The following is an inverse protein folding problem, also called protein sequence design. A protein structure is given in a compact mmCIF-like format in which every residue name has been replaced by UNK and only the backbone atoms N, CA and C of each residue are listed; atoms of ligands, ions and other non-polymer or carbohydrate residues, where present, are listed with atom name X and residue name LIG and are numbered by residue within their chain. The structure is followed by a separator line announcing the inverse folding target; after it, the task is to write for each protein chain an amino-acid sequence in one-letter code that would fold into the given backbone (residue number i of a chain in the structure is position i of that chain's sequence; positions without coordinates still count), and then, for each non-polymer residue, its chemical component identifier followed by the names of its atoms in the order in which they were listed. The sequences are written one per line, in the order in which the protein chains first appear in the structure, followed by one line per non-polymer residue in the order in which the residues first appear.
data_IF_959286441576
#
_entry.id   IF_959286441576
#
_cell.length_a   1.000
_cell.length_b   1.000
_cell.length_c   1.000
_cell.angle_alpha   90.00
_cell.angle_beta   90.00
_cell.angle_gamma   90.00
#
_symmetry.space_group_name_H-M   'P 1'
#
loop_
_entity.id
_entity.type
_entity.pdbx_description
1 polymer ?
#
# COMPACT_ATOMS: atom_id res chain seq x y z
N UNK A 1 -9.10 4.96 -26.23
CA UNK A 1 -8.86 3.79 -27.04
C UNK A 1 -7.68 4.11 -27.90
N UNK A 2 -7.84 5.66 -28.47
CA UNK A 2 -6.76 5.97 -29.54
C UNK A 2 -5.56 6.45 -29.36
N UNK A 3 -5.47 7.00 -27.97
CA UNK A 3 -4.62 7.54 -27.19
C UNK A 3 -3.80 6.55 -27.08
N UNK A 4 -4.03 5.40 -26.55
CA UNK A 4 -3.44 4.08 -26.08
C UNK A 4 -2.62 3.66 -27.32
N UNK A 5 -3.06 3.50 -28.60
CA UNK A 5 -2.44 3.05 -29.92
C UNK A 5 -1.60 3.92 -30.19
N UNK A 6 -1.50 5.28 -29.76
CA UNK A 6 -0.80 6.06 -30.77
C UNK A 6 0.55 6.32 -29.84
N UNK A 7 0.59 5.97 -28.30
CA UNK A 7 1.61 5.70 -27.32
C UNK A 7 2.72 4.69 -27.51
N UNK A 8 1.80 3.71 -27.64
CA UNK A 8 2.57 2.27 -28.59
C UNK A 8 3.36 2.33 -30.14
N UNK A 9 2.64 3.20 -30.71
CA UNK A 9 2.91 3.48 -32.63
C UNK A 9 4.47 4.64 -32.21
N UNK A 10 4.35 5.60 -31.03
CA UNK A 10 5.15 6.50 -30.70
C UNK A 10 6.60 5.70 -30.15
N UNK A 11 6.04 4.66 -29.03
CA UNK A 11 7.46 3.94 -28.28
C UNK A 11 8.07 2.78 -29.66
N UNK A 12 7.41 2.14 -30.11
CA UNK A 12 8.10 1.61 -31.84
C UNK A 12 8.47 2.22 -32.46
N UNK A 13 8.57 3.49 -32.65
CA UNK A 13 8.92 4.46 -33.44
C UNK A 13 10.33 5.08 -32.47
N UNK A 14 10.07 5.00 -31.15
CA UNK A 14 11.52 5.38 -30.58
C UNK A 14 12.58 4.34 -30.67
N UNK A 15 11.87 2.94 -30.43
CA UNK A 15 13.10 1.91 -30.47
C UNK A 15 13.38 2.21 -31.98
N UNK A 16 12.75 2.12 -33.21
CA UNK A 16 13.46 1.99 -34.59
C UNK A 16 14.31 3.08 -34.75
N UNK A 17 14.56 4.07 -34.05
CA UNK A 17 15.30 5.49 -33.74
C UNK A 17 16.84 4.90 -33.26
N UNK A 18 16.71 4.07 -32.35
CA UNK A 18 17.50 3.60 -31.60
C UNK A 18 17.83 2.78 -31.64
N UNK A 19 18.16 1.99 -32.77
CA UNK A 19 18.42 0.73 -33.53
C UNK A 19 18.94 1.69 -34.80
N UNK A 20 18.63 2.35 -35.39
CA UNK A 20 19.04 3.13 -36.54
C UNK A 20 20.50 4.32 -36.17
N UNK A 21 20.35 4.74 -34.89
CA UNK A 21 21.35 5.13 -34.38
C UNK A 21 22.59 4.34 -34.16
N UNK A 22 22.50 3.42 -33.44
CA UNK A 22 23.24 2.52 -33.79
C UNK A 22 24.37 2.00 -34.76
N UNK A 23 23.32 1.97 -35.69
CA UNK A 23 23.53 1.04 -36.96
C UNK A 23 24.57 2.21 -38.18
N UNK A 24 23.65 3.22 -38.34
CA UNK A 24 24.04 4.50 -39.24
C UNK A 24 24.83 5.76 -38.99
N UNK A 25 24.66 5.99 -37.50
CA UNK A 25 25.31 7.23 -37.10
C UNK A 25 26.44 7.16 -36.39
N UNK A 26 26.37 5.69 -35.35
CA UNK A 26 28.01 5.24 -34.66
C UNK A 26 29.10 4.74 -35.29
N UNK A 27 30.18 5.21 -35.10
CA UNK A 27 30.97 4.68 -36.42
C UNK A 27 31.71 3.18 -35.60
N UNK A 28 31.76 2.39 -36.72
CA UNK A 28 32.40 0.81 -35.83
C UNK A 28 33.30 0.91 -35.02
N UNK A 29 33.90 1.87 -35.25
CA UNK A 29 35.37 1.89 -34.64
C UNK A 29 34.96 2.48 -32.70
N UNK A 30 33.86 2.65 -32.30
CA UNK A 30 33.67 3.12 -31.01
C UNK A 30 33.21 1.84 -30.06
N UNK A 31 33.14 0.95 -30.95
CA UNK A 31 32.65 -0.44 -30.49
C UNK A 31 33.93 -1.28 -30.33
N UNK A 32 34.16 -1.87 -29.47
CA UNK A 32 35.12 -3.02 -29.14
C UNK A 32 34.95 -4.34 -29.63
N UNK A 33 34.39 -4.08 -31.18
CA UNK A 33 33.90 -5.26 -31.93
C UNK A 33 32.13 -5.69 -32.08
N UNK A 34 31.41 -6.26 -32.61
CA UNK A 34 30.21 -6.57 -32.78
C UNK A 34 29.36 -7.01 -31.55
N UNK A 35 30.18 -8.05 -30.92
CA UNK A 35 29.44 -8.27 -30.03
C UNK A 35 28.94 -7.39 -28.53
N UNK A 36 29.85 -6.16 -28.71
CA UNK A 36 29.53 -4.92 -27.63
C UNK A 36 29.17 -4.65 -27.85
N UNK A 37 28.82 -4.12 -29.45
CA UNK A 37 27.69 -3.08 -30.05
C UNK A 37 26.51 -3.63 -30.01
N UNK A 38 26.29 -4.77 -29.90
CA UNK A 38 24.85 -5.69 -29.33
C UNK A 38 24.50 -5.36 -28.30
N UNK A 39 25.80 -5.89 -27.45
CA UNK A 39 25.30 -5.79 -26.05
C UNK A 39 24.75 -4.52 -25.51
N UNK A 40 25.39 -3.14 -25.90
CA UNK A 40 25.01 -1.67 -25.58
C UNK A 40 23.64 -1.68 -26.11
N UNK A 41 23.61 -1.92 -27.30
CA UNK A 41 21.78 -2.01 -27.89
C UNK A 41 20.87 -2.68 -27.20
N UNK A 42 21.48 -3.81 -26.64
CA UNK A 42 20.11 -4.38 -25.56
C UNK A 42 20.07 -3.52 -24.09
N UNK A 43 21.17 -3.03 -23.70
CA UNK A 43 20.94 -2.48 -22.28
C UNK A 43 20.36 -1.25 -22.66
N UNK A 44 20.34 -0.40 -24.15
CA UNK A 44 20.00 0.58 -24.09
C UNK A 44 18.26 0.60 -24.25
N UNK A 45 18.29 -0.84 -25.24
CA UNK A 45 16.48 -1.40 -25.29
C UNK A 45 15.98 -1.61 -24.15
N UNK A 46 16.52 -2.20 -23.41
CA UNK A 46 15.83 -2.44 -21.95
C UNK A 46 15.37 -1.10 -21.53
N UNK A 47 16.34 -0.20 -21.18
CA UNK A 47 16.43 1.24 -20.55
C UNK A 47 14.87 2.09 -21.05
N UNK A 48 15.19 1.73 -22.43
CA UNK A 48 14.01 2.81 -22.96
C UNK A 48 12.38 2.27 -22.73
N UNK A 49 12.58 1.00 -22.89
CA UNK A 49 11.64 0.08 -22.52
C UNK A 49 10.76 0.17 -21.14
N UNK A 50 11.81 0.35 -20.49
CA UNK A 50 11.64 0.93 -18.53
C UNK A 50 10.97 2.32 -18.61
N UNK A 51 11.21 3.00 -19.53
CA UNK A 51 11.05 4.12 -19.55
C UNK A 51 9.93 4.54 -19.80
N UNK A 52 9.51 3.92 -21.03
CA UNK A 52 8.34 3.60 -21.69
C UNK A 52 7.11 3.35 -21.15
N UNK A 53 7.60 2.05 -20.18
CA UNK A 53 6.34 1.52 -19.14
C UNK A 53 6.19 2.51 -18.17
N UNK A 54 6.85 3.06 -17.30
CA UNK A 54 6.70 4.30 -16.68
C UNK A 54 6.20 5.27 -16.92
N UNK A 55 6.35 5.50 -17.92
CA UNK A 55 5.72 7.01 -18.34
C UNK A 55 3.95 6.79 -19.27
N UNK A 56 4.11 5.63 -20.08
CA UNK A 56 3.01 5.04 -20.71
C UNK A 56 2.18 4.06 -19.58
N UNK A 57 2.24 3.67 -18.60
CA UNK A 57 1.35 2.91 -17.48
C UNK A 57 1.83 3.27 -16.35
N UNK A 58 1.73 4.32 -15.51
CA UNK A 58 1.37 5.13 -14.64
C UNK A 58 0.48 4.74 -14.08
N UNK A 59 -0.06 3.42 -13.08
CA UNK A 59 -1.21 3.11 -12.90
C UNK A 59 -1.22 3.20 -11.51
N UNK A 60 -1.61 4.75 -11.10
CA UNK A 60 -2.51 5.64 -9.69
C UNK A 60 -3.68 4.70 -10.02
N UNK A 61 -3.67 3.52 -9.92
CA UNK A 61 -5.19 3.43 -9.63
C UNK A 61 -6.13 4.19 -8.74
N UNK A 62 -6.67 5.16 -9.08
CA UNK A 62 -7.01 6.03 -7.91
C UNK A 62 -8.28 5.52 -7.38
N UNK A 63 -8.57 4.18 -7.93
CA UNK A 63 -9.94 3.59 -7.49
C UNK A 63 -9.04 2.32 -6.48
N UNK A 64 -8.02 2.00 -5.92
CA UNK A 64 -7.66 1.44 -4.83
C UNK A 64 -7.36 2.21 -3.67
N UNK A 65 -8.24 1.95 -2.83
CA UNK A 65 -8.25 3.10 -1.45
C UNK A 65 -7.38 2.66 -0.43
N UNK A 66 -6.42 1.11 -0.41
CA UNK A 66 -5.73 0.45 -0.13
C UNK A 66 -4.45 1.17 -0.35
N UNK A 67 -3.89 2.21 -1.72
CA UNK A 67 -3.22 3.20 -2.47
C UNK A 67 -2.03 2.27 -2.65
N UNK A 68 -2.06 0.83 -2.40
CA UNK A 68 -0.98 -0.35 -3.13
C UNK A 68 -0.18 0.07 -3.97
N UNK A 69 -0.18 0.49 -4.83
CA UNK A 69 0.49 1.09 -5.70
C UNK A 69 1.91 1.95 -5.63
N UNK A 70 1.09 2.96 -4.47
CA UNK A 70 1.65 4.41 -4.17
C UNK A 70 2.90 3.58 -3.08
N UNK A 71 2.25 2.82 -2.25
CA UNK A 71 3.68 2.20 -1.35
C UNK A 71 5.08 1.92 -1.78
N UNK A 72 4.60 1.43 -3.53
CA UNK A 72 5.90 0.68 -4.38
C UNK A 72 6.47 2.08 -5.27
N UNK A 73 5.57 2.67 -5.32
CA UNK A 73 5.79 3.42 -6.17
C UNK A 73 7.42 4.28 -6.38
N UNK A 74 7.73 4.94 -4.77
CA UNK A 74 9.22 5.63 -5.10
C UNK A 74 10.20 4.20 -5.16
N UNK A 75 10.74 3.41 -4.70
CA UNK A 75 11.25 2.85 -4.71
C UNK A 75 11.19 2.10 -6.45
N UNK A 76 10.54 1.47 -7.04
CA UNK A 76 10.60 1.25 -8.50
C UNK A 76 11.38 2.44 -9.43
N UNK A 77 10.94 4.03 -9.05
CA UNK A 77 10.82 4.79 -9.76
C UNK A 77 12.44 5.10 -9.72
N UNK A 78 13.09 5.16 -8.07
CA UNK A 78 14.76 5.47 -8.04
C UNK A 78 15.18 4.16 -8.41
N UNK A 79 14.87 2.72 -8.29
CA UNK A 79 15.31 1.70 -8.70
C UNK A 79 16.02 2.01 -10.27
N UNK A 80 14.88 2.43 -11.18
CA UNK A 80 14.22 2.60 -12.68
C UNK A 80 15.46 3.40 -12.94
N UNK A 81 16.04 4.93 -12.21
CA UNK A 81 16.82 6.14 -12.24
C UNK A 81 18.12 5.35 -12.20
N UNK A 82 18.44 4.32 -10.86
CA UNK A 82 19.59 4.05 -10.67
C UNK A 82 20.45 3.44 -11.45
N UNK A 83 19.04 2.48 -11.83
CA UNK A 83 19.54 1.48 -13.27
C UNK A 83 19.86 2.17 -14.54
N UNK A 84 19.13 3.20 -14.72
CA UNK A 84 19.31 3.83 -15.80
C UNK A 84 20.43 4.49 -16.03
N UNK A 85 21.30 5.12 -14.62
CA UNK A 85 22.47 5.81 -14.89
C UNK A 85 23.60 4.94 -14.91
N UNK A 86 23.53 4.06 -13.97
CA UNK A 86 24.18 2.70 -13.77
C UNK A 86 24.59 1.78 -15.37
N UNK A 87 23.56 1.13 -15.77
CA UNK A 87 23.86 0.86 -16.80
C UNK A 87 23.72 1.69 -18.39
N UNK A 88 23.63 2.30 -18.11
CA UNK A 88 23.74 3.32 -19.58
C UNK A 88 24.75 4.53 -19.63
N UNK A 89 25.43 4.72 -18.53
CA UNK A 89 26.67 5.78 -18.04
C UNK A 89 27.88 4.27 -18.37
N UNK A 90 27.67 3.11 -17.84
CA UNK A 90 28.61 1.88 -18.11
C UNK A 90 28.67 1.58 -19.78
N UNK A 91 27.85 1.64 -20.36
CA UNK A 91 27.70 1.56 -21.84
C UNK A 91 28.88 2.69 -22.71
N UNK A 92 28.52 3.49 -21.82
CA UNK A 92 28.85 5.05 -22.25
C UNK A 92 29.72 5.23 -22.36
N UNK A 93 30.60 4.86 -20.97
CA UNK A 93 31.98 4.90 -21.03
C UNK A 93 32.83 3.58 -21.27
N UNK A 94 32.13 2.30 -21.80
CA UNK A 94 32.88 1.32 -22.49
C UNK A 94 32.99 2.18 -23.70
N UNK A 95 32.07 2.65 -24.25
CA UNK A 95 32.29 3.03 -25.36
C UNK A 95 33.60 4.10 -25.86
N UNK A 96 33.33 4.94 -25.14
CA UNK A 96 34.55 6.70 -24.72
C UNK A 96 35.76 5.46 -24.41
N UNK A 97 36.01 4.96 -24.07
CA UNK A 97 37.14 3.99 -23.61
C UNK A 97 37.50 3.45 -25.06
N UNK A 98 36.96 2.70 -25.28
CA UNK A 98 36.84 2.12 -27.02
C UNK A 98 37.70 2.73 -27.86
N UNK A 99 36.87 3.79 -28.41
CA UNK A 99 37.38 5.51 -28.85
C UNK A 99 38.68 5.83 -28.29
N UNK A 100 38.79 5.60 -27.38
CA UNK A 100 40.29 6.30 -26.68
C UNK A 100 41.42 4.88 -27.22
N UNK A 101 41.43 4.16 -27.25
CA UNK A 101 41.86 2.67 -28.06
C UNK A 101 42.43 1.98 -26.85
N UNK A 102 41.44 1.71 -25.32
CA UNK A 102 41.52 1.00 -24.47
C UNK A 102 39.90 0.32 -24.60
N UNK A 103 40.15 -0.44 -25.45
CA UNK A 103 38.54 -1.27 -25.46
C UNK A 103 38.53 -2.29 -24.30
N UNK A 104 37.29 -2.08 -23.55
CA UNK A 104 36.95 -3.46 -22.41
C UNK A 104 36.51 -4.34 -23.38
N UNK A 105 37.12 -5.61 -22.82
CA UNK A 105 36.58 -7.33 -23.64
C UNK A 105 35.12 -7.19 -22.84
N UNK A 106 34.43 -7.73 -24.19
CA UNK A 106 33.21 -7.98 -23.97
C UNK A 106 32.96 -9.19 -22.41
N UNK A 107 33.58 -10.25 -22.20
CA UNK A 107 33.42 -11.28 -21.08
C UNK A 107 33.69 -9.95 -19.58
N UNK A 108 33.76 -9.05 -19.55
CA UNK A 108 33.81 -7.96 -18.50
C UNK A 108 32.48 -6.93 -18.74
N UNK A 109 32.54 -6.60 -20.48
CA UNK A 109 31.56 -5.63 -19.86
C UNK A 109 29.70 -6.42 -19.80
N UNK A 110 29.92 -7.89 -19.99
CA UNK A 110 28.49 -8.57 -19.73
C UNK A 110 28.62 -9.04 -18.52
N UNK A 111 29.40 -9.55 -17.97
CA UNK A 111 29.62 -9.17 -16.53
C UNK A 111 29.39 -8.48 -15.84
N UNK A 112 29.74 -7.50 -15.52
CA UNK A 112 29.52 -6.23 -14.87
C UNK A 112 27.53 -6.21 -15.29
N UNK A 113 27.26 -5.68 -16.63
CA UNK A 113 25.74 -5.36 -17.21
C UNK A 113 25.18 -6.46 -16.04
N UNK A 114 25.63 -7.24 -16.14
CA UNK A 114 24.55 -8.74 -15.72
C UNK A 114 24.15 -8.43 -14.38
N UNK A 115 25.54 -7.71 -13.38
CA UNK A 115 25.34 -7.67 -12.18
C UNK A 115 24.68 -6.02 -12.04
N UNK A 116 24.61 -5.44 -12.75
CA UNK A 116 23.64 -4.33 -12.28
C UNK A 116 22.09 -4.52 -12.87
N UNK A 117 22.40 -5.78 -13.82
CA UNK A 117 20.72 -6.21 -13.71
C UNK A 117 20.27 -7.25 -12.56
N UNK A 118 20.90 -7.60 -12.29
CA UNK A 118 20.59 -8.23 -10.94
C UNK A 118 20.37 -7.39 -9.83
N UNK A 119 20.98 -6.26 -9.45
CA UNK A 119 21.06 -5.78 -8.44
C UNK A 119 19.42 -4.73 -8.32
N UNK A 120 19.13 -4.73 -10.27
CA UNK A 120 17.83 -3.98 -10.51
C UNK A 120 16.77 -4.93 -10.04
N UNK A 121 16.59 -6.19 -10.35
CA UNK A 121 15.75 -6.91 -10.14
C UNK A 121 15.51 -7.09 -9.06
N UNK A 122 17.04 -7.23 -7.89
CA UNK A 122 16.48 -7.53 -6.64
C UNK A 122 15.79 -6.04 -6.13
N UNK A 123 16.26 -5.05 -6.59
CA UNK A 123 15.65 -3.93 -5.94
C UNK A 123 13.83 -3.80 -6.17
N UNK A 124 13.47 -4.33 -7.59
CA UNK A 124 12.25 -4.52 -7.81
C UNK A 124 11.55 -6.08 -7.32
N UNK A 125 11.89 -6.89 -6.80
CA UNK A 125 11.84 -7.59 -5.30
C UNK A 125 11.29 -6.98 -4.07
N UNK A 126 11.77 -5.89 -3.69
CA UNK A 126 11.57 -5.20 -2.51
C UNK A 126 10.94 -4.49 -2.55
N UNK A 127 10.61 -3.75 -3.91
CA UNK A 127 9.47 -2.64 -3.65
C UNK A 127 8.49 -3.58 -4.57
N UNK A 128 8.13 -4.90 -4.53
CA UNK A 128 7.04 -5.89 -4.13
C UNK A 128 6.42 -6.11 -2.88
N UNK A 129 7.61 -6.24 -2.50
CA UNK A 129 7.53 -6.81 -0.40
C UNK A 129 6.51 -5.26 -0.17
N UNK A 130 7.35 -4.18 -0.09
CA UNK A 130 7.26 -3.05 0.23
C UNK A 130 5.36 -2.53 0.10
N UNK A 131 5.14 -2.94 -1.29
CA UNK A 131 3.59 -2.43 -1.80
C UNK A 131 2.58 -3.27 -1.54
N UNK A 132 2.84 -5.53 -0.63
CA UNK A 132 2.54 -5.81 -0.33
C UNK A 132 2.23 -5.92 1.48
N UNK A 133 3.29 -5.00 2.37
CA UNK A 133 3.54 -4.00 3.44
C UNK A 133 2.24 -3.54 3.72
N UNK A 134 2.17 -2.32 2.95
CA UNK A 134 1.72 -1.27 2.75
C UNK A 134 -0.16 -2.28 2.62
N UNK A 135 -0.69 -2.70 1.60
CA UNK A 135 -2.21 -3.50 1.88
C UNK A 135 -2.03 -3.77 2.88
N UNK A 136 -1.09 -4.69 3.83
CA UNK A 136 -1.38 -5.50 4.97
C UNK A 136 -2.18 -4.38 5.95
N UNK A 137 -0.99 -3.20 6.29
CA UNK A 137 -1.25 -2.04 7.10
C UNK A 137 -2.75 -1.27 7.06
N UNK A 138 -3.05 -1.41 5.71
CA UNK A 138 -4.50 -0.53 5.24
C UNK A 138 -5.32 -2.06 5.88
N UNK A 139 -5.50 -2.95 5.39
CA UNK A 139 -6.23 -3.65 5.92
C UNK A 139 -6.18 -3.90 7.80
N UNK A 140 -5.45 -3.56 8.02
CA UNK A 140 -4.97 -3.85 9.80
C UNK A 140 -5.80 -2.78 10.33
N UNK A 141 -5.31 -1.33 9.24
CA UNK A 141 -6.40 -0.07 9.98
C UNK A 141 -7.56 -0.11 10.12
N UNK A 142 -7.99 -0.64 8.72
CA UNK A 142 -9.46 -1.20 8.65
C UNK A 142 -10.20 -1.77 9.32
N UNK A 143 -9.72 -2.96 9.86
CA UNK A 143 -9.83 -3.74 11.02
C UNK A 143 -9.80 -2.92 12.14
N UNK A 144 -9.38 -2.10 12.37
CA UNK A 144 -8.68 -1.40 14.21
C UNK A 144 -9.75 -0.26 13.86
N UNK A 145 -10.81 0.19 12.79
CA UNK A 145 -11.29 1.33 12.51
C UNK A 145 -12.96 0.92 12.62
N UNK A 146 -13.11 -0.68 12.28
CA UNK A 146 -14.41 -1.17 11.93
C UNK A 146 -14.58 -1.67 13.71
N UNK A 147 -13.85 -1.96 14.37
CA UNK A 147 -14.56 -2.57 15.93
C UNK A 147 -14.61 -1.17 16.83
N UNK A 148 -14.31 -0.02 16.46
CA UNK A 148 -14.45 1.35 17.25
C UNK A 148 -15.85 1.84 16.70
N UNK A 149 -16.03 1.60 15.40
CA UNK A 149 -17.23 2.17 15.11
C UNK A 149 -18.85 1.02 15.14
N UNK A 150 -18.53 0.15 15.50
CA UNK A 150 -19.56 -0.80 16.11
C UNK A 150 -19.70 -0.76 17.44
N UNK A 151 -18.82 -0.65 18.50
CA UNK A 151 -19.12 -0.01 19.64
C UNK A 151 -19.78 0.99 19.96
N UNK A 152 -19.82 1.74 18.49
CA UNK A 152 -20.42 3.20 18.50
C UNK A 152 -21.68 3.18 18.28
N UNK A 153 -22.26 2.53 17.54
CA UNK A 153 -23.11 2.41 16.85
C UNK A 153 -24.27 1.32 17.69
N UNK A 154 -23.82 0.60 18.44
CA UNK A 154 -24.29 -0.52 18.96
C UNK A 154 -24.45 0.14 20.92
N UNK A 155 -23.69 1.45 21.27
CA UNK A 155 -24.18 2.51 22.12
C UNK A 155 -25.60 3.56 21.68
N UNK A 156 -25.44 3.55 20.51
CA UNK A 156 -26.27 4.80 20.05
C UNK A 156 -27.72 3.81 20.00
N UNK A 157 -27.58 2.72 19.43
CA UNK A 157 -28.96 1.86 18.97
C UNK A 157 -29.64 1.99 20.59
N UNK A 158 -28.62 0.98 21.67
CA UNK A 158 -28.95 1.41 22.56
C UNK A 158 -29.67 2.29 23.87
N UNK A 159 -28.58 3.37 23.67
CA UNK A 159 -29.27 4.57 23.83
C UNK A 159 -30.53 5.21 23.23
N UNK A 160 -30.75 4.77 22.44
CA UNK A 160 -32.30 5.22 21.59
C UNK A 160 -33.04 4.39 21.87
N UNK A 161 -33.06 3.09 22.12
CA UNK A 161 -34.24 2.12 22.94
C UNK A 161 -34.02 2.37 24.36
N UNK A 162 -33.30 2.72 25.16
CA UNK A 162 -33.38 3.52 26.17
C UNK A 162 -34.26 4.75 26.91
N UNK A 163 -33.87 5.93 25.59
CA UNK A 163 -35.05 6.98 25.03
C UNK A 163 -36.20 6.70 24.74
N UNK A 164 -36.50 5.58 23.97
CA UNK A 164 -37.77 5.60 23.41
C UNK A 164 -38.81 4.61 25.12
N UNK A 165 -38.30 4.24 25.92
CA UNK A 165 -38.63 2.66 27.03
C UNK A 165 -39.05 3.88 28.33
N UNK A 166 -40.62 4.56 28.50
CA UNK A 166 -40.78 5.92 29.49
C UNK A 166 -40.32 4.87 31.10
N UNK A 167 -40.40 3.72 30.40
CA UNK A 167 -40.14 2.73 32.10
C UNK A 167 -38.56 2.79 32.84
N UNK A 168 -37.44 3.27 31.86
CA UNK A 168 -36.08 3.45 31.75
C UNK A 168 -36.11 4.62 32.70
N UNK A 169 -35.53 4.51 34.04
CA UNK A 169 -34.90 6.09 34.52
C UNK A 169 -33.97 6.53 33.96
N UNK A 170 -34.37 7.93 34.04
CA UNK A 170 -33.32 9.10 33.96
C UNK A 170 -32.03 9.03 34.04
N UNK A 171 -31.81 8.05 34.87
CA UNK A 171 -30.33 7.86 35.73
C UNK A 171 -29.68 6.93 34.89
N UNK A 172 -29.96 5.87 34.35
CA UNK A 172 -29.99 4.98 33.16
C UNK A 172 -29.20 5.52 31.42
N UNK A 173 -30.59 6.67 31.92
CA UNK A 173 -30.66 7.40 29.97
C UNK A 173 -28.83 7.92 30.14
N UNK A 174 -28.83 8.48 31.28
CA UNK A 174 -27.77 10.02 31.33
C UNK A 174 -26.50 9.05 31.54
N UNK A 175 -26.21 8.01 31.97
CA UNK A 175 -24.99 6.70 32.32
C UNK A 175 -24.74 6.55 30.43
N UNK A 176 -25.66 6.10 29.97
CA UNK A 176 -25.40 5.54 29.11
C UNK A 176 -24.96 6.46 27.59
N UNK A 177 -25.90 7.93 28.24
CA UNK A 177 -25.11 9.23 27.75
C UNK A 177 -23.82 9.46 27.56
N UNK A 178 -23.67 9.13 28.49
CA UNK A 178 -21.85 9.65 28.99
C UNK A 178 -21.20 8.11 28.63
N UNK A 179 -21.63 7.14 28.44
CA UNK A 179 -20.80 6.18 27.67
C UNK A 179 -20.63 6.21 26.52
N UNK A 180 -21.38 6.58 26.02
CA UNK A 180 -21.60 6.85 24.17
C UNK A 180 -20.81 8.22 24.10
N UNK A 181 -20.76 9.56 24.98
CA UNK A 181 -19.86 10.53 24.22
C UNK A 181 -18.42 10.21 24.87
N UNK A 182 -18.28 9.34 26.18
CA UNK A 182 -17.03 8.68 26.00
C UNK A 182 -16.49 7.57 24.67
N UNK A 183 -17.27 7.27 24.19
CA UNK A 183 -16.81 6.00 23.14
C UNK A 183 -15.72 6.97 21.60
N UNK A 184 -15.70 8.29 22.07
CA UNK A 184 -14.88 8.65 20.98
C UNK A 184 -13.48 8.46 21.50
N UNK A 185 -13.00 8.66 22.60
CA UNK A 185 -12.03 7.99 23.19
C UNK A 185 -11.37 6.94 23.41
N UNK A 186 -12.19 5.70 22.33
CA UNK A 186 -11.38 4.55 22.44
C UNK A 186 -10.81 4.91 21.52
N UNK A 187 -9.30 4.14 21.82
CA UNK A 187 -7.94 4.16 20.29
C UNK A 187 -8.49 3.12 19.64
N UNK A 188 -8.23 3.29 18.24
CA UNK A 188 -8.70 1.83 17.73
C UNK A 188 -7.33 1.15 17.88
N UNK A 189 -7.25 0.07 18.35
CA UNK A 189 -6.74 -1.37 18.52
C UNK A 189 -7.37 -2.73 17.97
N UNK A 190 -6.40 -3.59 17.34
CA UNK A 190 -7.10 -4.56 16.73
C UNK A 190 -5.91 -6.15 17.41
N UNK A 191 -5.34 -5.69 17.91
CA UNK A 191 -4.60 -6.39 19.49
C UNK A 191 -5.92 -7.83 19.62
N UNK A 192 -5.70 -9.17 19.70
CA UNK A 192 -6.80 -9.87 20.11
C UNK A 192 -7.22 -9.80 21.88
N UNK A 193 -6.64 -9.05 22.53
CA UNK A 193 -7.07 -8.90 23.73
C UNK A 193 -8.26 -7.16 23.43
N UNK A 194 -8.02 -6.25 23.06
CA UNK A 194 -8.69 -5.65 22.34
C UNK A 194 -10.05 -6.08 21.63
N UNK A 195 -9.94 -6.95 20.65
CA UNK A 195 -10.61 -7.76 19.88
C UNK A 195 -11.65 -8.20 20.85
N UNK A 196 -11.26 -9.04 22.24
CA UNK A 196 -11.90 -9.84 22.69
C UNK A 196 -13.29 -8.72 23.73
N UNK A 197 -12.18 -7.86 24.22
CA UNK A 197 -12.71 -6.84 24.56
C UNK A 197 -13.89 -5.83 23.91
N UNK A 198 -14.15 -5.56 22.57
CA UNK A 198 -14.76 -5.43 21.66
C UNK A 198 -16.16 -5.96 21.62
N UNK A 199 -15.97 -7.57 21.14
CA UNK A 199 -17.00 -8.34 21.40
C UNK A 199 -17.69 -8.52 22.68
N UNK A 200 -16.99 -8.73 23.91
CA UNK A 200 -17.79 -8.37 25.27
C UNK A 200 -18.59 -7.06 25.72
N UNK A 201 -17.94 -5.98 25.19
CA UNK A 201 -18.95 -4.43 25.12
C UNK A 201 -20.09 -4.74 24.55
N UNK A 202 -20.02 -5.67 22.82
CA UNK A 202 -21.14 -5.58 21.99
C UNK A 202 -22.24 -6.46 22.76
N UNK A 203 -21.50 -8.15 23.43
CA UNK A 203 -22.34 -8.61 24.12
C UNK A 203 -23.33 -7.99 25.11
N UNK A 204 -22.48 -7.54 25.98
CA UNK A 204 -22.99 -6.71 27.07
C UNK A 204 -24.27 -5.54 26.69
N UNK A 205 -23.79 -4.86 25.12
CA UNK A 205 -25.23 -3.44 24.88
C UNK A 205 -25.93 -5.07 24.80
N UNK A 206 -26.26 -5.93 23.36
CA UNK A 206 -26.82 -6.59 23.30
C UNK A 206 -28.11 -6.92 24.54
N UNK A 207 -27.36 -7.84 25.47
CA UNK A 207 -27.74 -8.33 26.56
C UNK A 207 -28.61 -7.30 27.24
N UNK A 208 -28.27 -5.64 27.70
CA UNK A 208 -28.62 -4.10 28.14
C UNK A 208 -29.85 -4.04 27.21
N UNK A 209 -29.85 -4.29 25.83
CA UNK A 209 -30.73 -4.04 25.27
C UNK A 209 -32.06 -4.74 25.11
N UNK A 210 -32.25 -5.78 25.31
CA UNK A 210 -33.01 -7.34 25.80
C UNK A 210 -33.73 -7.10 27.30
N UNK A 211 -32.89 -6.71 28.21
CA UNK A 211 -33.20 -6.38 29.63
C UNK A 211 -34.12 -4.66 29.40
N UNK A 212 -33.40 -3.91 28.57
CA UNK A 212 -34.38 -2.50 28.93
C UNK A 212 -35.45 -2.47 28.37
N UNK A 213 -36.12 -3.75 27.36
CA UNK A 213 -37.26 -3.88 26.32
C UNK A 213 -38.37 -4.12 27.94
N UNK A 214 -37.78 -5.25 28.58
CA UNK A 214 -38.50 -5.68 29.87
C UNK A 214 -38.16 -4.98 31.25
N UNK A 215 -38.03 -3.40 31.10
CA UNK A 215 -37.36 -3.20 32.66
C UNK A 215 -38.41 -3.03 33.43
N UNK A 216 -39.60 -3.49 33.29
CA UNK A 216 -40.49 -3.63 34.87
C UNK A 216 -40.56 -4.76 35.31
N UNK A 217 -39.87 -6.02 34.52
CA UNK A 217 -39.44 -7.26 35.27
C UNK A 217 -38.03 -7.45 35.57
N UNK A 218 -37.42 -7.04 34.73
CA UNK A 218 -35.71 -6.67 34.97
C UNK A 218 -34.77 -5.56 35.66
N UNK A 219 -35.33 -5.10 36.68
CA UNK A 219 -34.95 -3.85 37.59
C UNK A 219 -33.27 -3.92 37.84
N UNK A 220 -33.49 -5.01 38.88
CA UNK A 220 -31.90 -5.02 39.25
C UNK A 220 -31.25 -5.93 38.35
N UNK A 221 -31.63 -6.42 37.33
CA UNK A 221 -30.47 -7.13 36.43
C UNK A 221 -30.16 -6.29 35.38
N UNK A 222 -31.26 -5.13 34.74
CA UNK A 222 -30.54 -4.13 34.11
C UNK A 222 -29.72 -3.34 35.00
N UNK A 223 -29.47 -2.95 35.93
CA UNK A 223 -28.66 -1.99 36.33
C UNK A 223 -27.52 -2.50 37.06
N UNK A 224 -27.40 -3.84 36.86
CA UNK A 224 -26.27 -4.78 36.66
C UNK A 224 -25.67 -4.71 36.09
N UNK A 225 -26.08 -5.03 34.93
CA UNK A 225 -25.42 -4.80 33.32
C UNK A 225 -24.87 -3.54 33.02
N UNK A 226 -25.97 -2.74 33.53
CA UNK A 226 -25.38 -1.10 32.85
C UNK A 226 -23.98 -0.96 33.98
N UNK A 227 -24.11 -1.55 35.20
CA UNK A 227 -22.38 -1.51 35.71
C UNK A 227 -21.46 -2.46 35.55
N UNK A 228 -21.55 -3.23 34.60
CA UNK A 228 -20.81 -4.05 33.93
C UNK A 228 -20.33 -3.57 32.60
N UNK A 229 -21.19 -3.22 31.67
CA UNK A 229 -20.96 -2.27 30.39
C UNK A 229 -19.99 -1.58 30.76
N UNK A 230 -20.22 -0.15 32.15
CA UNK A 230 -19.56 1.09 32.35
C UNK A 230 -17.85 0.04 32.81
N UNK A 231 -17.42 -1.14 33.36
CA UNK A 231 -16.35 -1.39 33.55
C UNK A 231 -15.76 -2.37 32.09
N UNK A 232 -16.38 -3.00 31.23
CA UNK A 232 -15.75 -3.92 30.37
C UNK A 232 -15.56 -2.29 29.62
N UNK A 233 -16.10 -1.11 29.31
CA UNK A 233 -16.07 -0.53 28.45
C UNK A 233 -14.67 0.26 29.19
N UNK A 234 -14.50 0.70 30.19
CA UNK A 234 -13.23 1.34 31.15
C UNK A 234 -12.26 0.92 31.04
N UNK A 235 -11.97 -0.78 30.96
CA UNK A 235 -11.01 -1.75 30.65
C UNK A 235 -10.73 -1.62 28.96
N UNK A 236 -11.66 -1.76 28.29
CA UNK A 236 -11.40 -1.28 26.36
C UNK A 236 -10.81 0.16 26.61
N UNK A 237 -11.54 1.03 26.98
CA UNK A 237 -10.50 2.21 26.74
C UNK A 237 -8.98 2.62 27.44
N UNK A 238 -8.54 1.41 28.54
CA UNK A 238 -7.35 1.08 28.72
C UNK A 238 -6.31 0.65 28.01
N UNK A 239 -6.76 -0.18 26.87
CA UNK A 239 -5.79 -1.28 25.56
C UNK A 239 -5.63 -0.82 24.66
#
# INVERSE_FOLDING_TARGET
MKLKYFGIALAILGQILIICCFLLLLPAAIFAGEANMWLDLSVVSIIYWLWVWVLGVAPVRADDPAQRAIGGLGIKWYSIIIYSVLAGGFALVTMLMAANGSPVAFKLQIAAQAIILFGFLLALLSSGHASAKTAQVYNDQQQKMAGKADIRFALQDLLTAAEDNNNVPRDIVARLQALQRDSRFITPNASPAAAAADQQVLADCDALSAALADYSLNRQYATQLTSQLERDFRRRRSL
#
